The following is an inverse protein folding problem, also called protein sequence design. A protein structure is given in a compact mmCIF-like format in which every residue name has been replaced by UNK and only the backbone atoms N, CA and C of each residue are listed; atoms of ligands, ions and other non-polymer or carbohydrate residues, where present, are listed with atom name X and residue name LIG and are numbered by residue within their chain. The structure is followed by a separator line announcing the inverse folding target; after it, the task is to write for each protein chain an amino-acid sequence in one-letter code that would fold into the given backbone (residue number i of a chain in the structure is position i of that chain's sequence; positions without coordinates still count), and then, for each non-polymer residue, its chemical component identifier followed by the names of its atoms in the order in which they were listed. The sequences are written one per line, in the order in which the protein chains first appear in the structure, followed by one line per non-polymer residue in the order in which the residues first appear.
data_IF_704341757069
#
_entry.id   IF_704341757069
#
_cell.length_a   1.000
_cell.length_b   1.000
_cell.length_c   1.000
_cell.angle_alpha   90.00
_cell.angle_beta   90.00
_cell.angle_gamma   90.00
#
_symmetry.space_group_name_H-M   'P 1'
#
loop_
_entity.id
_entity.type
_entity.pdbx_description
1 polymer ?
#
# COMPACT_ATOMS: atom_id res chain seq x y z
N UNK A 1 0.92 11.44 -25.43
CA UNK A 1 0.52 11.45 -24.36
C UNK A 1 0.59 10.31 -22.83
N UNK A 2 0.20 9.32 -22.91
CA UNK A 2 0.74 8.17 -21.98
C UNK A 2 2.02 8.28 -21.11
N UNK A 3 2.95 8.13 -22.22
CA UNK A 3 3.93 8.06 -21.81
C UNK A 3 4.70 9.71 -20.80
N UNK A 4 4.14 10.65 -20.94
CA UNK A 4 4.36 11.88 -20.44
C UNK A 4 3.63 11.72 -18.70
N UNK A 5 2.07 11.23 -19.17
CA UNK A 5 1.13 11.25 -18.03
C UNK A 5 2.07 10.05 -16.47
N UNK A 6 2.52 9.07 -17.01
CA UNK A 6 3.62 8.02 -16.06
C UNK A 6 4.55 8.37 -15.66
N UNK A 7 5.37 9.23 -16.35
CA UNK A 7 6.38 10.23 -16.06
C UNK A 7 5.96 11.29 -14.97
N UNK A 8 5.30 11.77 -14.89
CA UNK A 8 5.07 13.10 -14.15
C UNK A 8 4.45 12.24 -12.74
N UNK A 9 3.40 11.52 -12.93
CA UNK A 9 3.26 10.67 -11.65
C UNK A 9 4.08 10.11 -10.99
N UNK A 10 5.03 9.10 -11.90
CA UNK A 10 6.16 9.04 -11.02
C UNK A 10 7.16 9.48 -10.04
N UNK A 11 7.05 11.05 -10.77
CA UNK A 11 8.23 12.29 -10.02
C UNK A 11 7.11 12.50 -8.89
N UNK A 12 5.76 12.88 -9.30
CA UNK A 12 4.70 12.90 -8.08
C UNK A 12 4.76 12.51 -6.79
N UNK A 13 5.07 11.17 -7.37
CA UNK A 13 5.42 9.72 -6.07
C UNK A 13 6.87 9.62 -5.60
N UNK A 14 7.49 11.15 -5.81
CA UNK A 14 9.12 11.36 -4.93
C UNK A 14 10.21 9.74 -6.05
N UNK A 15 9.75 9.23 -7.10
CA UNK A 15 10.61 8.21 -7.95
C UNK A 15 11.57 9.25 -8.61
N UNK A 16 13.10 9.36 -8.61
CA UNK A 16 13.79 10.11 -9.71
C UNK A 16 14.77 8.84 -9.73
N UNK A 17 15.92 10.29 -10.71
CA UNK A 17 17.07 8.74 -10.38
C UNK A 17 17.86 9.20 -9.20
N UNK A 18 17.45 9.40 -7.95
CA UNK A 18 18.63 9.44 -6.74
C UNK A 18 17.45 8.53 -6.03
N UNK A 19 16.24 8.09 -6.34
CA UNK A 19 15.43 7.49 -5.39
C UNK A 19 15.44 5.96 -6.06
N UNK A 20 15.23 5.91 -7.13
CA UNK A 20 14.78 4.44 -7.73
C UNK A 20 15.44 3.15 -7.59
N UNK A 21 16.40 3.06 -7.38
CA UNK A 21 17.09 1.76 -6.51
C UNK A 21 16.65 1.50 -5.67
N UNK A 22 15.99 2.88 -4.42
CA UNK A 22 15.46 2.33 -3.31
C UNK A 22 14.40 2.25 -3.14
N UNK A 23 13.79 2.45 -4.38
CA UNK A 23 12.58 1.87 -4.59
C UNK A 23 11.87 0.81 -5.42
N UNK A 24 12.91 0.06 -6.30
CA UNK A 24 12.63 -1.27 -6.56
C UNK A 24 13.55 -2.19 -5.45
N UNK A 25 14.51 -1.84 -4.23
CA UNK A 25 14.46 -2.47 -3.39
C UNK A 25 14.05 -3.12 -2.21
N UNK A 26 12.73 -1.62 -2.19
CA UNK A 26 11.32 -1.70 -1.58
C UNK A 26 10.76 -2.97 -2.28
N UNK A 27 10.37 -2.75 -3.27
CA UNK A 27 9.84 -3.37 -4.26
C UNK A 27 10.02 -5.18 -4.26
N UNK A 28 11.46 -4.98 -4.54
CA UNK A 28 11.87 -6.69 -4.07
C UNK A 28 11.85 -7.15 -2.56
N UNK A 29 11.85 -6.22 -1.68
CA UNK A 29 12.10 -7.37 -0.30
C UNK A 29 10.08 -7.60 -0.31
N UNK A 30 9.27 -6.61 -0.57
CA UNK A 30 7.77 -6.58 -0.85
C UNK A 30 7.56 -8.27 -1.62
N UNK A 31 7.69 -8.35 -2.53
CA UNK A 31 7.67 -9.76 -3.42
C UNK A 31 8.39 -10.56 -2.61
N UNK A 32 9.37 -10.78 -1.60
CA UNK A 32 10.13 -11.55 -1.17
C UNK A 32 9.24 -11.92 -0.13
N UNK A 33 8.62 -10.80 0.94
CA UNK A 33 8.15 -11.23 2.06
C UNK A 33 6.30 -11.63 1.84
N UNK A 34 5.97 -11.20 0.55
CA UNK A 34 4.40 -11.80 0.46
C UNK A 34 4.63 -13.08 -0.21
N UNK A 35 5.87 -13.34 -1.05
CA UNK A 35 6.12 -14.71 -1.54
C UNK A 35 6.42 -15.64 0.04
N UNK A 36 7.03 -15.76 0.94
CA UNK A 36 6.99 -16.13 2.07
C UNK A 36 5.99 -16.26 2.69
N UNK A 37 5.17 -15.42 2.73
CA UNK A 37 3.80 -15.48 3.21
C UNK A 37 2.89 -16.13 2.48
N UNK A 38 2.75 -16.17 1.22
CA UNK A 38 1.91 -17.05 0.45
C UNK A 38 2.67 -18.61 0.44
N UNK A 39 3.51 -19.09 0.96
CA UNK A 39 3.89 -20.29 1.19
C UNK A 39 2.86 -21.08 1.80
N UNK A 40 2.28 -21.09 3.07
CA UNK A 40 1.36 -20.93 4.11
C UNK A 40 -0.46 -20.69 3.64
N UNK A 41 -0.61 -19.56 3.52
CA UNK A 41 -2.00 -19.23 3.74
C UNK A 41 -2.19 -18.59 1.80
N UNK A 42 -3.59 -18.62 1.30
CA UNK A 42 -3.82 -18.17 0.14
C UNK A 42 -4.00 -16.66 0.01
N UNK A 43 -4.31 -16.56 1.14
CA UNK A 43 -4.38 -14.26 1.06
C UNK A 43 -4.16 -14.52 2.75
N UNK A 44 -3.84 -13.02 2.52
CA UNK A 44 -3.24 -11.92 4.11
C UNK A 44 -3.58 -12.72 5.23
N UNK A 45 -5.23 -12.76 5.63
CA UNK A 45 -5.06 -13.40 6.73
C UNK A 45 -6.08 -15.34 6.78
N UNK A 46 -5.62 -15.54 5.71
CA UNK A 46 -6.52 -17.36 6.08
C UNK A 46 -6.48 -17.59 4.17
N UNK A 47 -7.92 -18.06 4.86
CA UNK A 47 -8.23 -18.73 3.63
C UNK A 47 -9.37 -17.90 2.38
N UNK A 48 -9.24 -17.19 3.19
CA UNK A 48 -10.44 -15.69 2.45
C UNK A 48 -9.96 -14.66 2.41
N UNK A 49 -10.30 -13.86 1.13
CA UNK A 49 -9.05 -12.72 0.84
C UNK A 49 -10.22 -11.53 1.71
N UNK A 50 -9.44 -10.78 2.50
CA UNK A 50 -9.55 -10.02 3.31
C UNK A 50 -9.36 -8.34 2.24
N UNK A 51 -10.28 -7.19 2.67
CA UNK A 51 -10.07 -5.79 2.61
C UNK A 51 -8.55 -5.37 2.31
N UNK A 52 -7.35 -5.88 2.72
CA UNK A 52 -5.99 -6.17 2.94
C UNK A 52 -5.35 -6.37 1.04
N UNK A 53 -6.54 -7.52 0.94
CA UNK A 53 -5.79 -8.18 -0.34
C UNK A 53 -6.16 -7.22 -1.68
N UNK A 54 -7.83 -6.80 -1.62
CA UNK A 54 -7.94 -5.82 -2.55
C UNK A 54 -7.14 -4.85 -2.58
N UNK A 55 -6.82 -4.24 -1.26
CA UNK A 55 -6.12 -3.08 -1.25
C UNK A 55 -4.65 -2.91 -2.13
N UNK A 56 -3.72 -4.34 -1.93
CA UNK A 56 -2.12 -4.67 -2.60
C UNK A 56 -2.44 -4.94 -4.16
N UNK A 57 -3.94 -5.64 -4.41
CA UNK A 57 -3.95 -5.98 -5.69
C UNK A 57 -4.12 -5.00 -6.41
N UNK A 58 -4.39 -3.42 -6.11
CA UNK A 58 -4.40 -2.70 -7.35
C UNK A 58 -3.39 -2.26 -7.89
N UNK A 59 -2.54 -2.12 -6.76
CA UNK A 59 -0.74 -1.41 -7.81
C UNK A 59 -0.17 -3.00 -8.34
N UNK A 60 -0.78 -4.00 -7.52
CA UNK A 60 0.47 -5.60 -7.85
C UNK A 60 -0.50 -5.62 -9.52
N UNK A 61 -1.87 -5.62 -9.55
CA UNK A 61 -2.60 -6.52 -10.65
C UNK A 61 -2.24 -5.25 -11.79
N UNK A 62 -2.85 -4.18 -11.31
CA UNK A 62 -2.90 -3.10 -12.32
C UNK A 62 -1.82 -2.29 -12.92
N UNK A 63 -0.80 -2.56 -12.23
CA UNK A 63 0.44 -2.04 -12.91
C UNK A 63 2.29 -2.84 -12.61
N UNK A 64 2.19 -3.01 -11.72
CA UNK A 64 3.56 -3.98 -11.20
C UNK A 64 3.28 -5.95 -12.18
N UNK A 65 2.39 -6.09 -12.30
CA UNK A 65 1.95 -7.43 -12.92
C UNK A 65 2.01 -7.21 -14.89
N UNK A 66 1.59 -6.08 -15.02
CA UNK A 66 1.51 -5.45 -16.54
C UNK A 66 2.36 -4.79 -16.86
N UNK A 67 3.17 -4.10 -16.44
CA UNK A 67 4.69 -3.51 -16.58
C UNK A 67 5.68 -4.66 -16.82
N UNK A 68 6.46 -4.72 -18.09
CA UNK A 68 7.28 -5.85 -18.69
C UNK A 68 8.24 -5.87 -17.59
N UNK A 69 9.04 -5.28 -17.34
CA UNK A 69 10.24 -5.51 -16.05
C UNK A 69 9.74 -5.78 -14.93
N UNK A 70 9.04 -5.16 -13.61
CA UNK A 70 8.18 -5.49 -12.60
C UNK A 70 7.18 -6.91 -12.72
N UNK A 71 6.76 -6.99 -13.57
CA UNK A 71 6.09 -8.43 -14.16
C UNK A 71 7.26 -9.26 -14.36
N UNK A 72 8.47 -9.45 -14.89
CA UNK A 72 9.25 -10.37 -14.70
C UNK A 72 10.03 -10.74 -13.58
N UNK A 73 10.56 -9.70 -12.55
CA UNK A 73 11.11 -9.15 -11.53
C UNK A 73 9.65 -10.37 -10.82
N UNK A 74 8.57 -9.75 -10.74
CA UNK A 74 7.58 -10.84 -9.85
C UNK A 74 7.65 -12.41 -10.23
N UNK A 75 7.66 -12.53 -11.28
CA UNK A 75 7.18 -14.07 -12.06
C UNK A 75 8.72 -14.81 -11.52
N UNK A 76 10.05 -14.00 -11.84
CA UNK A 76 11.26 -15.29 -11.40
C UNK A 76 11.10 -15.15 -10.03
N UNK A 77 10.87 -14.08 -9.23
CA UNK A 77 11.68 -14.11 -7.50
C UNK A 77 10.34 -14.33 -7.20
N UNK A 78 8.78 -14.32 -7.23
CA UNK A 78 7.99 -13.87 -6.52
C UNK A 78 7.10 -15.14 -6.75
N UNK A 79 7.05 -16.45 -7.49
CA UNK A 79 5.82 -16.94 -8.08
C UNK A 79 4.56 -16.97 -7.41
N UNK A 80 4.58 -17.20 -6.23
CA UNK A 80 3.09 -17.17 -5.44
C UNK A 80 2.23 -16.13 -5.40
N UNK A 81 3.40 -14.54 -5.28
CA UNK A 81 2.48 -13.41 -5.30
C UNK A 81 2.36 -13.44 -7.30
N UNK A 82 2.72 -13.48 -7.83
CA UNK A 82 2.31 -13.90 -9.13
C UNK A 82 1.23 -14.52 -9.39
N UNK A 83 0.58 -15.50 -8.83
CA UNK A 83 0.05 -16.45 -8.75
C UNK A 83 -1.28 -16.03 -7.87
N UNK A 84 -1.10 -15.70 -6.95
CA UNK A 84 -2.08 -14.88 -5.76
C UNK A 84 -2.64 -13.54 -6.54
N UNK A 85 -1.99 -12.70 -7.64
CA UNK A 85 -2.19 -11.71 -8.06
C UNK A 85 -3.53 -12.57 -9.41
N UNK A 86 -3.22 -13.56 -9.97
CA UNK A 86 -4.09 -13.95 -11.14
C UNK A 86 -4.86 -14.24 -10.02
N UNK A 87 -5.12 -14.91 -9.12
CA UNK A 87 -6.01 -15.64 -8.42
C UNK A 87 -7.04 -14.37 -7.85
N UNK A 88 -6.89 -13.21 -7.34
CA UNK A 88 -7.69 -12.52 -7.18
C UNK A 88 -8.38 -11.53 -8.17
N UNK A 89 -7.47 -11.74 -9.40
CA UNK A 89 -8.33 -11.53 -10.14
C UNK A 89 -9.30 -12.12 -11.15
N UNK A 90 -9.46 -13.26 -10.30
CA UNK A 90 -10.68 -14.07 -10.71
C UNK A 90 -12.58 -13.74 -10.06
N UNK A 91 -13.38 -14.33 -10.94
CA UNK A 91 -14.53 -13.79 -9.98
C UNK A 91 -15.07 -15.12 -9.26
N UNK A 92 -14.37 -16.11 -9.01
CA UNK A 92 -14.51 -16.92 -8.14
C UNK A 92 -12.82 -17.26 -6.69
N UNK A 93 -13.14 -17.80 -5.83
CA UNK A 93 -12.11 -17.73 -4.93
C UNK A 93 -12.12 -19.36 -5.02
N UNK A 94 -10.24 -19.53 -5.32
CA UNK A 94 -10.04 -21.02 -5.89
C UNK A 94 -8.49 -21.07 -5.43
N UNK A 95 -8.24 -21.52 -4.41
CA UNK A 95 -7.03 -21.80 -3.94
C UNK A 95 -6.70 -23.02 -4.10
N UNK A 96 -6.84 -23.95 -5.18
CA UNK A 96 -6.41 -25.49 -5.43
C UNK A 96 -4.69 -25.70 -4.63
N UNK A 97 -4.11 -24.62 -5.20
CA UNK A 97 -2.40 -25.19 -4.24
C UNK A 97 -2.76 -25.54 -2.94
N UNK A 98 -3.66 -24.63 -2.41
CA UNK A 98 -3.63 -24.80 -0.55
C UNK A 98 -4.90 -25.82 -0.48
N UNK A 99 -4.40 -27.12 -0.46
CA UNK A 99 -5.60 -28.42 -0.16
C UNK A 99 -5.66 -28.42 1.30
N UNK A 100 -5.21 -27.75 2.00
CA UNK A 100 -5.54 -28.06 3.64
C UNK A 100 -6.04 -26.72 4.64
N UNK A 101 -5.82 -25.89 3.34
CA UNK A 101 -6.72 -24.47 3.82
C UNK A 101 -7.99 -24.61 3.81
N UNK A 102 -8.41 -24.39 5.01
CA UNK A 102 -9.85 -23.71 5.60
C UNK A 102 -10.57 -22.30 4.55
N UNK A 103 -11.31 -22.34 4.50
CA UNK A 103 -12.37 -21.14 3.60
C UNK A 103 -12.03 -19.96 4.28
N UNK A 104 -11.59 -19.63 5.99
CA UNK A 104 -12.35 -19.08 7.28
C UNK A 104 -11.07 -18.23 6.99
N UNK A 105 -11.15 -16.93 7.81
CA UNK A 105 -9.95 -15.96 8.16
C UNK A 105 -9.18 -17.40 9.51
N UNK A 106 -7.95 -16.76 10.13
CA UNK A 106 -7.22 -17.15 11.45
C UNK A 106 -7.85 -16.35 12.35
N UNK A 107 -8.21 -17.40 12.91
CA UNK A 107 -8.91 -17.92 14.39
C UNK A 107 -8.05 -16.86 15.61
N UNK A 108 -8.97 -16.36 16.21
CA UNK A 108 -8.21 -15.74 17.35
C UNK A 108 -7.40 -14.41 16.94
N UNK A 109 -7.59 -13.64 15.40
CA UNK A 109 -6.68 -12.77 15.95
C UNK A 109 -5.43 -12.47 15.37
N UNK A 110 -5.16 -13.95 15.36
CA UNK A 110 -3.81 -14.40 14.94
C UNK A 110 -3.31 -13.44 13.91
N UNK A 111 -2.17 -12.84 14.18
CA UNK A 111 -1.45 -12.19 12.84
C UNK A 111 0.15 -13.00 12.03
N UNK A 112 0.60 -13.84 11.44
CA UNK A 112 1.63 -14.82 11.36
C UNK A 112 2.86 -13.81 11.37
N UNK A 113 3.51 -14.09 11.44
CA UNK A 113 5.28 -13.48 11.63
C UNK A 113 5.54 -13.39 10.49
N UNK A 114 5.14 -13.63 9.01
CA UNK A 114 4.96 -13.94 7.56
C UNK A 114 4.32 -12.12 7.41
N UNK A 115 3.05 -12.23 8.02
CA UNK A 115 2.43 -10.87 7.58
C UNK A 115 2.86 -10.01 8.31
N UNK A 116 3.52 -10.15 8.97
CA UNK A 116 3.91 -8.96 9.96
C UNK A 116 5.28 -8.43 9.34
N UNK A 117 5.78 -9.50 8.73
CA UNK A 117 7.40 -9.22 7.77
C UNK A 117 7.01 -8.42 6.04
N UNK A 118 5.53 -8.48 5.95
CA UNK A 118 4.92 -7.57 4.78
C UNK A 118 4.75 -6.59 5.56
N UNK A 119 3.83 -6.06 6.80
CA UNK A 119 3.45 -4.80 7.36
C UNK A 119 5.09 -4.49 7.75
N UNK A 120 5.89 -4.62 7.86
CA UNK A 120 7.52 -4.00 7.92
C UNK A 120 7.88 -3.34 6.67
N UNK A 121 8.01 -4.33 5.59
CA UNK A 121 8.73 -3.27 4.65
C UNK A 121 7.57 -2.24 4.19
N UNK A 122 6.20 -2.87 4.05
CA UNK A 122 4.86 -1.89 4.21
C UNK A 122 5.31 -0.50 4.86
N UNK A 123 5.32 -0.79 6.09
CA UNK A 123 5.65 0.82 6.86
C UNK A 123 6.54 1.84 6.38
N UNK A 124 7.74 1.19 5.90
CA UNK A 124 9.45 2.10 5.46
C UNK A 124 9.21 2.75 5.46
N UNK A 125 7.86 3.13 3.99
CA UNK A 125 7.93 4.55 3.18
C UNK A 125 6.50 5.14 3.60
N UNK A 126 5.41 3.84 3.85
CA UNK A 126 4.08 4.58 4.19
C UNK A 126 4.23 5.52 5.11
N UNK A 127 4.53 4.83 6.61
CA UNK A 127 4.13 5.45 7.78
C UNK A 127 5.18 6.73 7.60
N UNK A 128 6.38 7.40 7.44
CA UNK A 128 6.70 8.70 7.12
C UNK A 128 6.51 9.77 5.94
N UNK A 129 5.91 9.29 4.97
CA UNK A 129 5.05 9.92 4.40
C UNK A 129 3.83 10.08 4.74
N UNK A 130 2.87 9.60 5.61
CA UNK A 130 1.82 9.60 6.53
C UNK A 130 1.72 10.66 7.40
N UNK A 131 3.26 10.95 8.41
CA UNK A 131 3.26 11.44 9.05
C UNK A 131 3.16 12.85 8.72
N UNK A 132 4.13 13.02 7.64
CA UNK A 132 4.65 14.12 6.94
C UNK A 132 3.42 14.48 6.53
N UNK A 133 2.57 13.81 5.62
CA UNK A 133 1.37 14.44 4.89
C UNK A 133 0.59 14.88 5.83
N UNK A 134 0.37 14.32 6.85
CA UNK A 134 -0.97 14.88 8.41
C UNK A 134 -0.54 16.00 8.91
N UNK A 135 0.82 16.24 9.01
CA UNK A 135 1.61 17.14 9.25
C UNK A 135 1.26 18.47 9.10
N UNK A 136 1.43 18.18 7.63
CA UNK A 136 1.50 19.38 6.44
C UNK A 136 -0.01 19.72 6.81
N UNK A 137 -1.06 18.82 6.50
CA UNK A 137 -2.66 18.96 6.03
C UNK A 137 -3.15 19.44 7.23
N UNK A 138 -2.48 19.15 8.47
CA UNK A 138 -3.24 19.90 9.76
C UNK A 138 -2.49 21.40 10.08
N UNK A 139 -1.61 21.70 9.37
CA UNK A 139 -0.96 23.09 9.43
C UNK A 139 -1.91 23.73 8.65
N UNK A 140 -2.24 23.33 7.62
CA UNK A 140 -2.50 24.45 6.29
C UNK A 140 -3.93 24.32 6.91
N UNK A 141 -5.05 23.11 7.10
CA UNK A 141 -6.21 23.79 7.50
C UNK A 141 -6.88 24.86 8.87
N UNK A 142 -5.69 24.79 9.37
CA UNK A 142 -5.33 25.40 10.67
C UNK A 142 -5.07 27.05 10.29
N UNK A 143 -4.25 27.24 9.38
CA UNK A 143 -4.32 28.61 8.44
C UNK A 143 -5.06 28.84 7.69
N UNK A 144 -5.37 28.34 6.44
CA UNK A 144 -6.23 28.45 5.66
C UNK A 144 -7.69 28.32 6.32
N UNK A 145 -8.18 27.45 7.66
CA UNK A 145 -9.69 27.52 7.51
C UNK A 145 -10.59 27.28 6.95
N UNK A 146 -10.34 26.64 5.83
CA UNK A 146 -11.75 26.69 4.51
C UNK A 146 -12.80 26.17 5.10
N UNK A 147 -13.35 26.65 4.72
CA UNK A 147 -15.24 26.60 4.61
C UNK A 147 -15.70 25.19 4.53
N UNK A 148 -16.32 24.18 5.73
CA UNK A 148 -16.80 23.13 4.67
C UNK A 148 -17.52 22.86 3.88
N UNK A 149 -17.54 22.25 2.48
CA UNK A 149 -17.73 22.17 1.52
C UNK A 149 -17.31 23.23 0.39
N UNK A 150 -15.92 23.67 0.48
CA UNK A 150 -15.37 24.42 -0.23
C UNK A 150 -14.83 23.12 -1.05
N UNK A 151 -14.66 23.41 -2.60
CA UNK A 151 -14.42 21.95 -3.22
C UNK A 151 -12.49 21.87 -3.05
N UNK A 152 -12.32 20.76 -3.08
CA UNK A 152 -11.12 20.51 -2.77
C UNK A 152 -10.71 20.25 -4.56
N UNK A 153 -9.66 21.21 -4.78
CA UNK A 153 -9.11 21.91 -5.83
C UNK A 153 -8.61 20.24 -6.46
N UNK A 154 -8.68 19.60 -6.90
CA UNK A 154 -8.24 18.58 -7.70
C UNK A 154 -8.14 18.78 -8.77
N UNK A 155 -6.92 19.78 -9.41
CA UNK A 155 -6.82 19.25 -10.91
C UNK A 155 -5.55 17.64 -11.24
N UNK A 156 -5.93 16.89 -12.26
CA UNK A 156 -5.67 15.96 -12.54
C UNK A 156 -4.56 16.21 -12.93
N UNK A 157 -2.84 15.98 -12.20
CA UNK A 157 -1.49 15.89 -12.39
C UNK A 157 -0.77 17.09 -11.84
N UNK A 158 -1.36 17.75 -10.88
CA UNK A 158 -0.88 18.92 -10.15
C UNK A 158 -1.25 18.05 -8.55
N UNK A 159 -0.53 18.42 -7.69
CA UNK A 159 -0.85 18.54 -6.25
C UNK A 159 -1.30 19.77 -5.95
N UNK A 160 -2.65 20.49 -5.85
CA UNK A 160 -2.88 21.69 -5.59
C UNK A 160 -2.59 22.13 -4.14
N UNK A 161 -2.15 21.23 -3.09
CA UNK A 161 -2.00 21.63 -1.74
C UNK A 161 0.10 21.74 -1.87
N UNK A 162 0.54 21.05 -2.04
CA UNK A 162 1.85 20.85 -2.60
C UNK A 162 2.42 19.70 -2.56
N UNK A 163 3.90 19.54 -1.76
CA UNK A 163 4.53 18.13 -1.28
C UNK A 163 5.20 18.44 0.13
N UNK A 164 5.36 17.16 0.18
CA UNK A 164 6.20 16.99 1.49
C UNK A 164 7.02 16.51 1.11
N UNK A 165 8.32 16.68 2.06
CA UNK A 165 9.64 15.65 1.98
C UNK A 165 9.60 14.74 3.65
N UNK A 166 10.20 13.64 3.33
CA UNK A 166 10.28 12.62 4.18
C UNK A 166 11.76 11.39 4.51
N UNK A 167 12.05 10.90 5.49
CA UNK A 167 12.70 9.93 5.24
C UNK A 167 12.09 8.49 4.48
N UNK A 168 13.11 7.81 3.54
CA UNK A 168 12.99 6.60 4.00
C UNK A 168 14.23 6.06 3.66
N UNK A 169 14.66 5.38 5.03
CA UNK A 169 15.83 4.69 5.15
C UNK A 169 16.63 5.92 5.06
N UNK A 170 17.89 6.37 4.66
CA UNK A 170 19.24 7.07 4.07
C UNK A 170 18.55 7.99 3.48
N UNK A 171 17.56 8.36 2.77
CA UNK A 171 17.39 9.20 1.61
C UNK A 171 16.17 9.85 1.99
N UNK A 172 15.98 10.86 1.61
CA UNK A 172 14.85 11.99 1.49
C UNK A 172 14.13 11.60 0.00
N UNK A 173 13.08 11.40 0.66
CA UNK A 173 11.83 11.31 -0.51
C UNK A 173 11.10 12.70 -0.60
N UNK A 174 10.78 13.38 -1.82
CA UNK A 174 9.61 14.61 -1.81
C UNK A 174 8.38 14.05 -2.70
N UNK A 175 7.59 13.97 -2.01
CA UNK A 175 6.17 13.74 -2.37
C UNK A 175 5.07 14.61 -2.72
N UNK A 176 3.76 14.37 -3.50
CA UNK A 176 2.70 15.51 -3.53
C UNK A 176 2.05 14.77 -2.52
N UNK A 177 1.19 16.07 -1.89
CA UNK A 177 0.67 15.50 -0.56
C UNK A 177 -1.18 15.14 -1.67
N UNK A 178 -1.62 14.04 -0.98
CA UNK A 178 -2.99 13.41 -1.64
C UNK A 178 -4.01 13.21 -0.29
N UNK A 179 -4.43 14.32 -0.57
CA UNK A 179 -5.82 14.44 1.30
C UNK A 179 -6.77 13.53 1.16
N UNK A 180 -6.68 12.79 0.36
CA UNK A 180 -8.03 11.53 0.38
C UNK A 180 -7.55 10.35 1.50
N UNK A 181 -5.85 10.05 1.58
CA UNK A 181 -5.61 9.26 2.22
C UNK A 181 -5.35 9.73 3.32
N UNK A 182 -5.56 10.88 3.85
CA UNK A 182 -5.47 11.46 5.20
C UNK A 182 -6.85 11.22 6.03
N UNK A 183 -8.08 11.34 4.83
CA UNK A 183 -9.47 11.18 4.99
C UNK A 183 -9.87 9.77 5.42
N UNK A 184 -9.23 8.61 4.42
CA UNK A 184 -9.27 7.54 5.01
C UNK A 184 -8.59 7.02 5.99
N UNK A 185 -7.70 7.67 6.52
CA UNK A 185 -7.01 7.21 8.07
C UNK A 185 -7.88 7.98 8.60
N UNK A 186 -8.18 8.61 8.94
CA UNK A 186 -9.11 9.37 10.19
C UNK A 186 -10.52 8.52 10.37
N UNK A 187 -10.86 8.03 8.90
CA UNK A 187 -12.06 7.00 9.44
C UNK A 187 -11.45 5.72 9.93
N UNK A 188 -10.31 4.86 9.40
CA UNK A 188 -9.79 4.20 10.40
C UNK A 188 -9.40 4.47 12.07
N UNK A 189 -8.99 5.63 12.27
CA UNK A 189 -8.73 6.05 13.60
C UNK A 189 -10.02 6.02 14.33
N UNK A 190 -11.21 6.60 13.73
CA UNK A 190 -12.53 6.47 14.52
C UNK A 190 -13.21 5.08 14.46
N UNK A 191 -12.75 4.23 14.12
CA UNK A 191 -12.93 2.38 14.38
C UNK A 191 -12.37 2.26 15.66
N UNK A 192 -10.99 2.21 15.30
CA UNK A 192 -10.20 2.14 16.14
C UNK A 192 -10.66 2.74 17.37
N UNK A 193 -10.77 4.44 17.54
CA UNK A 193 -11.04 4.51 18.95
C UNK A 193 -12.16 3.96 19.74
N UNK A 194 -13.34 3.10 18.85
CA UNK A 194 -14.54 2.51 19.24
C UNK A 194 -14.29 1.29 19.65
N UNK A 195 -13.05 0.89 19.51
CA UNK A 195 -12.96 -0.65 19.87
C UNK A 195 -12.53 -0.76 21.26
N UNK A 196 -12.69 -1.80 22.45
CA UNK A 196 -11.87 -1.76 23.45
C UNK A 196 -10.89 -1.43 23.86
N UNK A 197 -10.50 -1.23 24.48
CA UNK A 197 -8.76 -0.66 24.81
C UNK A 197 -8.21 -2.05 24.93
N UNK A 198 -8.42 -3.16 25.73
CA UNK A 198 -7.59 -4.25 25.44
C UNK A 198 -7.42 -4.39 23.93
N UNK A 199 -8.19 -4.43 23.15
CA UNK A 199 -8.00 -5.01 21.53
C UNK A 199 -6.55 -4.19 21.02
N UNK A 200 -7.16 -2.88 21.36
CA UNK A 200 -5.95 -1.46 21.05
C UNK A 200 -4.47 -2.01 21.51
N UNK A 201 -4.43 -2.59 22.24
CA UNK A 201 -3.20 -2.84 22.78
C UNK A 201 -2.27 -4.39 22.75
N UNK A 202 -3.39 -5.00 21.77
CA UNK A 202 -2.84 -5.78 21.08
C UNK A 202 -2.08 -5.88 20.03
#
# INVERSE_FOLDING_TARGET
GDVYKRQTTTKMRGVSANTQDLVEALYIELLDALNSHFQHTPYLLGGSPCIGDFGLLAPLYGHLARDPYPAALMKKRAPRVYRWVERMNRASQDAQEYFDCDTDFLQKNEIPETLIAVLRVLSQDFVPETVASAKFLNLWLSEKNPKTGSPAVFQLGTSPLGSVEFQVRDRPIKAAIEPYRHFQLQRIHQIFDEVEKKVQVQ
#
